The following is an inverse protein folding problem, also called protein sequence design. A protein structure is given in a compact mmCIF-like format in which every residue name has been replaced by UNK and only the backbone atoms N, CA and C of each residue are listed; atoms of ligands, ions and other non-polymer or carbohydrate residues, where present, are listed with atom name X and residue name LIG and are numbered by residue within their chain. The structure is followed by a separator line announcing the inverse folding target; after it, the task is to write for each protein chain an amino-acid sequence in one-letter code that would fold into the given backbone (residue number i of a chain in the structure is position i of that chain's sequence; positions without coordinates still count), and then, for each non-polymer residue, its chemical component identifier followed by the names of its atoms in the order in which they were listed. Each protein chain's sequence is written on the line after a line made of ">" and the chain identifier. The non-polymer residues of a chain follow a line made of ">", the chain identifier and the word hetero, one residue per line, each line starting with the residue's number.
data_IF_151302743132
#
_entry.id   IF_151302743132
#
_cell.length_a   1.000
_cell.length_b   1.000
_cell.length_c   1.000
_cell.angle_alpha   90.00
_cell.angle_beta   90.00
_cell.angle_gamma   90.00
#
_symmetry.space_group_name_H-M   'P 1'
#
loop_
_entity.id
_entity.type
_entity.pdbx_description
1 polymer ?
#
# COMPACT_ATOMS: atom_id res chain seq x y z
N UNK A 1 -11.95 -9.51 -31.59
CA UNK A 1 -10.92 -8.97 -30.64
C UNK A 1 -11.24 -8.36 -29.02
N UNK A 2 -10.82 -9.58 -27.91
CA UNK A 2 -10.93 -9.06 -26.87
C UNK A 2 -9.91 -7.82 -26.80
N UNK A 3 -10.63 -6.85 -25.51
CA UNK A 3 -9.13 -5.81 -25.06
C UNK A 3 -9.61 -5.75 -23.63
N UNK A 4 -9.86 -6.71 -22.98
CA UNK A 4 -9.90 -7.14 -21.50
C UNK A 4 -8.38 -8.05 -21.57
N UNK A 5 -8.06 -7.70 -20.22
CA UNK A 5 -6.25 -8.41 -20.46
C UNK A 5 -6.12 -8.83 -18.66
N UNK A 6 -5.66 -10.06 -18.04
CA UNK A 6 -5.76 -10.14 -17.03
C UNK A 6 -4.42 -8.95 -15.96
N UNK A 7 -5.31 -8.66 -14.95
CA UNK A 7 -4.73 -7.96 -14.01
C UNK A 7 -5.43 -8.31 -12.64
N UNK A 8 -4.28 -7.95 -11.48
CA UNK A 8 -3.82 -8.90 -10.14
C UNK A 8 -4.25 -7.28 -9.40
N UNK A 9 -5.21 -7.48 -8.77
CA UNK A 9 -5.86 -6.03 -7.77
C UNK A 9 -5.32 -6.05 -6.37
N UNK A 10 -4.54 -4.94 -5.80
CA UNK A 10 -4.01 -5.23 -4.81
C UNK A 10 -4.25 -3.64 -4.07
N UNK A 11 -4.35 -3.90 -2.68
CA UNK A 11 -4.23 -2.79 -1.94
C UNK A 11 -3.11 -2.19 -0.96
N UNK A 12 -3.38 -0.98 -0.16
CA UNK A 12 -2.09 -0.62 0.28
C UNK A 12 -2.80 0.38 1.11
N UNK A 13 -2.76 0.99 2.44
CA UNK A 13 -3.27 1.34 3.04
C UNK A 13 -2.26 1.97 4.45
N UNK A 14 -2.19 3.78 4.19
CA UNK A 14 -1.14 4.69 5.10
C UNK A 14 -2.13 4.81 5.99
N UNK A 15 -1.82 4.48 7.21
CA UNK A 15 -2.93 4.44 8.73
C UNK A 15 -2.30 5.23 9.76
N UNK A 16 -2.50 6.50 9.80
CA UNK A 16 -1.84 7.62 10.51
C UNK A 16 -2.67 7.53 11.84
N UNK A 17 -2.40 7.49 13.04
CA UNK A 17 -2.36 7.73 14.26
C UNK A 17 -2.44 9.05 14.40
N UNK A 18 -4.21 9.84 14.82
CA UNK A 18 -4.10 10.38 14.94
C UNK A 18 -3.31 11.87 15.93
N UNK A 19 -3.26 10.80 17.21
CA UNK A 19 -2.69 11.38 18.58
C UNK A 19 -0.88 11.57 18.18
N UNK A 20 -0.47 10.54 17.69
CA UNK A 20 0.95 10.15 17.75
C UNK A 20 1.24 11.02 16.56
N UNK A 21 0.73 11.00 15.32
CA UNK A 21 1.20 11.38 14.43
C UNK A 21 2.33 10.29 13.45
N UNK A 22 2.04 9.07 13.85
CA UNK A 22 3.30 7.71 13.51
C UNK A 22 2.06 6.93 12.78
N UNK A 23 2.82 6.55 11.90
CA UNK A 23 2.32 5.89 10.70
C UNK A 23 2.05 4.09 10.74
N UNK A 24 1.63 3.63 10.60
CA UNK A 24 1.50 2.03 10.91
C UNK A 24 2.28 1.16 9.58
N UNK A 25 3.27 0.53 10.41
CA UNK A 25 4.39 -0.26 9.31
C UNK A 25 4.08 -1.70 9.82
N UNK A 26 4.19 -2.31 8.41
CA UNK A 26 4.49 -3.83 8.38
C UNK A 26 5.83 -3.62 8.17
N UNK A 27 6.53 -4.93 8.63
CA UNK A 27 7.98 -5.33 8.20
C UNK A 27 7.74 -6.42 7.48
N UNK A 28 8.34 -6.30 6.20
CA UNK A 28 8.36 -7.26 5.07
C UNK A 28 9.51 -7.67 5.11
N UNK A 29 9.27 -8.95 5.67
CA UNK A 29 10.64 -10.02 5.64
C UNK A 29 10.19 -11.57 4.72
N UNK A 30 11.25 -12.18 4.54
CA UNK A 30 11.14 -13.08 3.64
C UNK A 30 10.46 -12.80 2.30
N UNK A 31 10.61 -11.51 1.35
CA UNK A 31 10.55 -11.54 0.28
C UNK A 31 11.68 -11.65 -1.11
N UNK A 32 10.89 -11.74 -1.86
CA UNK A 32 12.43 -11.50 -3.01
C UNK A 32 12.97 -10.37 -3.51
N UNK A 33 11.74 -9.58 -3.08
CA UNK A 33 12.43 -7.81 -3.10
C UNK A 33 13.40 -7.43 -1.98
N UNK A 34 13.36 -6.58 -2.30
CA UNK A 34 14.14 -5.61 -1.08
C UNK A 34 12.79 -5.79 0.13
N UNK A 35 13.18 -6.16 0.98
CA UNK A 35 12.24 -6.10 2.23
C UNK A 35 12.20 -4.58 3.10
N UNK A 36 11.50 -4.54 4.06
CA UNK A 36 11.65 -3.16 5.38
C UNK A 36 10.44 -3.04 5.13
N UNK A 37 10.18 -1.77 5.91
CA UNK A 37 9.11 -0.85 6.13
C UNK A 37 7.93 -1.14 4.99
N UNK A 38 7.24 -1.27 5.07
CA UNK A 38 6.10 -1.02 4.57
C UNK A 38 4.40 -0.79 5.19
N UNK A 39 3.44 -0.58 4.32
CA UNK A 39 2.08 -0.20 4.43
C UNK A 39 1.27 -1.49 4.51
N UNK A 40 0.34 -2.06 5.45
CA UNK A 40 -0.02 -3.38 5.31
C UNK A 40 -1.01 -2.95 3.83
N UNK A 41 -1.71 -4.21 3.50
CA UNK A 41 -2.74 -4.45 2.58
C UNK A 41 -2.32 -5.34 1.42
N UNK A 42 -3.40 -5.94 0.68
CA UNK A 42 -2.91 -7.05 0.51
C UNK A 42 -3.59 -7.32 -0.97
N UNK A 43 -4.19 -8.67 -1.67
CA UNK A 43 -5.03 -9.03 -2.76
C UNK A 43 -6.74 -8.46 -2.70
N UNK A 44 -7.20 -8.00 -3.61
CA UNK A 44 -9.04 -7.68 -3.67
C UNK A 44 -9.10 -9.36 -4.06
N UNK A 45 -10.48 -9.86 -3.24
CA UNK A 45 -10.74 -10.61 -3.32
C UNK A 45 -12.11 -10.57 -4.73
N UNK A 46 -12.51 -11.86 -5.56
CA UNK A 46 -13.77 -11.69 -6.24
C UNK A 46 -14.70 -11.42 -5.29
N UNK A 47 -15.71 -10.06 -5.79
CA UNK A 47 -16.80 -9.47 -5.59
C UNK A 47 -16.82 -8.76 -4.74
N UNK A 48 -15.42 -8.29 -3.89
CA UNK A 48 -15.39 -7.32 -2.64
C UNK A 48 -14.97 -6.37 -3.52
N UNK A 49 -15.20 -4.84 -3.15
CA UNK A 49 -14.69 -3.35 -3.08
C UNK A 49 -13.34 -3.22 -2.96
N UNK A 50 -12.84 -2.72 -3.89
CA UNK A 50 -11.45 -2.26 -3.48
C UNK A 50 -11.16 -1.62 -2.10
N UNK A 51 -12.02 -0.86 -1.71
CA UNK A 51 -11.94 -0.06 -0.13
C UNK A 51 -12.27 -1.06 0.99
N UNK A 52 -13.26 -2.21 0.63
CA UNK A 52 -13.30 -2.98 1.37
C UNK A 52 -12.28 -4.29 1.93
N UNK A 53 -11.75 -4.46 0.46
CA UNK A 53 -10.65 -5.20 0.86
C UNK A 53 -9.03 -4.27 1.62
N UNK A 54 -9.15 -3.11 1.25
CA UNK A 54 -8.02 -2.42 1.95
C UNK A 54 -8.57 -2.37 3.71
N UNK A 55 -9.94 -2.22 3.90
CA UNK A 55 -10.06 -2.37 5.67
C UNK A 55 -9.94 -4.04 5.71
N UNK A 56 -10.54 -4.83 5.20
CA UNK A 56 -10.07 -6.42 5.65
C UNK A 56 -8.88 -6.73 5.43
N UNK A 57 -7.93 -6.41 4.89
CA UNK A 57 -6.40 -6.60 4.99
C UNK A 57 -5.98 -5.81 5.69
N UNK A 58 -6.22 -4.87 6.18
CA UNK A 58 -5.38 -4.22 8.02
C UNK A 58 -6.00 -5.38 8.62
N UNK A 59 -7.24 -4.95 9.18
CA UNK A 59 -7.89 -5.96 9.99
C UNK A 59 -6.86 -7.22 10.43
N UNK A 60 -6.77 -7.73 9.16
CA UNK A 60 -5.86 -9.39 9.11
C UNK A 60 -4.99 -9.59 9.50
N UNK A 61 -3.97 -7.79 9.14
CA UNK A 61 -2.20 -7.92 9.00
C UNK A 61 -2.33 -7.08 10.57
N UNK A 62 -3.14 -6.47 10.50
CA UNK A 62 -2.68 -5.77 11.85
C UNK A 62 -3.58 -5.96 13.41
N UNK A 63 -4.92 -6.10 13.14
CA UNK A 63 -5.53 -6.36 14.05
C UNK A 63 -6.77 -5.04 14.35
N UNK A 64 -6.29 -3.72 13.54
CA UNK A 64 -7.19 -2.25 13.71
C UNK A 64 -8.52 -2.73 12.68
N UNK A 65 -9.58 -2.00 12.68
CA UNK A 65 -10.78 -1.58 12.07
C UNK A 65 -10.71 -0.34 11.44
N UNK A 66 -10.44 -0.29 10.38
CA UNK A 66 -10.75 0.67 10.00
C UNK A 66 -12.18 1.45 9.25
N UNK A 67 -12.55 2.21 10.13
CA UNK A 67 -13.96 2.91 10.01
C UNK A 67 -14.20 3.96 8.77
N UNK A 68 -13.24 4.34 8.38
CA UNK A 68 -13.35 5.23 7.01
C UNK A 68 -11.58 5.45 6.24
N UNK A 69 -11.92 5.22 5.05
CA UNK A 69 -10.82 5.22 4.02
C UNK A 69 -11.00 6.36 2.92
N UNK A 70 -9.50 6.98 2.91
CA UNK A 70 -9.43 7.62 1.67
C UNK A 70 -8.60 6.93 0.16
N UNK A 71 -9.08 6.84 -0.73
CA UNK A 71 -8.38 7.20 -1.66
C UNK A 71 -7.60 7.90 -2.23
N UNK A 72 -5.96 7.68 -2.48
CA UNK A 72 -5.14 8.35 -2.79
C UNK A 72 -4.63 8.52 -3.83
N UNK A 73 -4.28 7.27 -4.65
CA UNK A 73 -4.19 7.21 -6.23
C UNK A 73 -3.71 5.94 -6.39
N UNK A 74 -3.18 5.60 -7.67
CA UNK A 74 -2.85 3.95 -7.95
C UNK A 74 -1.30 3.67 -8.40
N UNK A 75 -1.39 2.62 -8.40
CA UNK A 75 0.18 2.33 -9.03
C UNK A 75 0.51 1.11 -9.75
N UNK A 76 1.69 0.68 -11.02
CA UNK A 76 1.51 -0.56 -11.31
C UNK A 76 2.45 -1.26 -11.35
N UNK A 77 2.51 -2.53 -11.16
CA UNK A 77 3.96 -2.96 -11.40
C UNK A 77 3.31 -4.22 -12.03
N UNK A 78 4.79 -4.51 -12.80
CA UNK A 78 4.66 -5.63 -13.71
C UNK A 78 5.98 -6.87 -13.58
N UNK A 79 5.18 -7.80 -13.59
CA UNK A 79 6.61 -8.71 -13.13
C UNK A 79 7.55 -8.95 -14.13
N UNK A 80 8.60 -9.28 -14.02
CA UNK A 80 10.40 -9.05 -14.94
C UNK A 80 9.51 -10.06 -15.89
N UNK A 81 9.06 -11.08 -16.28
CA UNK A 81 9.06 -12.29 -17.05
C UNK A 81 8.10 -12.23 -18.11
N UNK A 82 7.64 -11.07 -18.51
CA UNK A 82 6.45 -10.37 -19.22
C UNK A 82 4.98 -10.45 -18.79
N UNK A 83 5.48 -10.22 -17.82
CA UNK A 83 4.55 -9.94 -16.92
C UNK A 83 2.57 -9.62 -16.45
N UNK A 84 2.34 -10.45 -15.46
CA UNK A 84 0.95 -10.04 -15.03
C UNK A 84 1.15 -8.54 -14.46
N UNK A 85 0.57 -7.78 -15.01
CA UNK A 85 -0.15 -6.55 -14.33
C UNK A 85 -0.43 -6.68 -12.99
N UNK A 86 -0.18 -5.83 -12.38
CA UNK A 86 -0.31 -5.18 -10.72
C UNK A 86 -1.06 -4.14 -10.71
N UNK A 87 -2.34 -3.56 -10.24
CA UNK A 87 -2.61 -2.80 -9.94
C UNK A 87 -2.98 -2.09 -8.65
N UNK A 88 -2.07 -1.03 -8.12
CA UNK A 88 -2.23 -1.16 -6.80
C UNK A 88 -3.17 -0.09 -6.56
N UNK A 89 -4.09 -0.04 -5.78
CA UNK A 89 -4.61 1.06 -5.00
C UNK A 89 -4.38 1.37 -4.15
N UNK A 90 -4.32 2.19 -3.83
CA UNK A 90 -3.31 2.79 -2.62
C UNK A 90 -4.45 4.02 -1.56
N UNK A 91 -4.64 4.00 -0.67
CA UNK A 91 -5.52 4.51 0.56
C UNK A 91 -4.81 5.08 1.46
N UNK A 92 -5.66 5.69 2.49
CA UNK A 92 -5.20 6.10 3.84
C UNK A 92 -6.54 6.54 4.96
N UNK A 93 -5.93 6.57 5.83
CA UNK A 93 -7.07 6.49 7.18
C UNK A 93 -5.83 7.05 8.23
N UNK A 94 -6.61 7.57 9.06
CA UNK A 94 -6.73 7.85 10.72
C UNK A 94 -7.85 7.25 11.31
N UNK A 95 -8.59 7.08 10.87
CA UNK A 95 -9.85 6.70 11.58
C UNK A 95 -10.09 5.11 12.07
N UNK A 96 -9.69 4.62 12.83
CA UNK A 96 -9.76 3.11 13.69
C UNK A 96 -10.21 2.89 14.63
N UNK A 97 -10.39 1.73 15.45
CA UNK A 97 -10.55 0.94 16.18
C UNK A 97 -9.68 -0.26 16.49
N UNK A 98 -9.90 -0.38 17.87
CA UNK A 98 -8.79 -1.69 18.60
C UNK A 98 -7.33 -1.57 18.72
N UNK A 99 -6.70 -2.53 18.83
CA UNK A 99 -5.21 -2.58 19.20
C UNK A 99 -4.11 -3.29 18.36
N UNK A 100 -3.14 -3.21 17.67
CA UNK A 100 -2.53 -3.82 16.77
C UNK A 100 -1.97 -4.76 17.63
N UNK A 101 -1.52 -5.77 16.53
CA UNK A 101 -0.60 -7.42 17.39
C UNK A 101 -0.14 -7.61 16.08
N UNK A 102 1.27 -8.34 15.61
CA UNK A 102 1.63 -8.73 14.86
C UNK A 102 0.68 -10.27 14.41
N UNK A 103 1.15 -10.41 13.28
CA UNK A 103 1.47 -11.96 12.19
C UNK A 103 2.29 -12.32 12.46
N UNK A 104 2.07 -13.80 11.69
CA UNK A 104 3.11 -14.94 11.24
C UNK A 104 3.64 -13.98 9.93
N UNK A 105 2.48 -13.12 9.38
CA UNK A 105 3.09 -12.46 8.10
C UNK A 105 4.49 -11.16 8.15
N UNK A 106 4.29 -10.47 9.44
CA UNK A 106 5.35 -9.54 9.61
C UNK A 106 5.12 -8.87 11.23
N UNK A 107 6.18 -8.25 11.07
CA UNK A 107 5.92 -7.12 12.38
C UNK A 107 5.62 -6.13 12.47
N UNK A 108 4.42 -6.13 13.25
CA UNK A 108 3.85 -4.54 12.97
C UNK A 108 4.02 -3.72 14.30
N UNK A 109 4.52 -2.22 13.95
CA UNK A 109 4.68 -1.42 14.51
C UNK A 109 3.90 0.06 14.38
N UNK A 110 4.37 1.16 15.42
CA UNK A 110 3.83 2.45 14.66
C UNK A 110 5.25 3.42 15.12
N UNK A 111 5.41 3.71 13.89
CA UNK A 111 6.75 4.37 13.40
C UNK A 111 6.48 5.69 13.37
N UNK A 112 7.63 7.22 13.68
CA UNK A 112 7.17 8.26 12.40
C UNK A 112 7.60 7.65 11.17
N UNK A 113 6.75 9.24 10.41
CA UNK A 113 7.23 8.68 8.84
C UNK A 113 8.32 8.96 8.73
N UNK A 114 9.60 9.95 9.53
CA UNK A 114 10.76 10.33 9.50
C UNK A 114 11.41 8.73 9.51
N UNK A 115 11.42 7.74 9.54
CA UNK A 115 11.86 6.61 9.98
C UNK A 115 11.36 5.72 8.62
N UNK A 116 10.93 6.37 7.42
CA UNK A 116 10.37 6.03 6.49
C UNK A 116 11.41 6.00 5.05
N UNK A 117 12.73 5.74 5.62
CA UNK A 117 14.15 5.94 4.69
C UNK A 117 14.21 5.10 3.67
N UNK A 118 15.05 5.34 2.70
CA UNK A 118 15.23 4.64 1.78
C UNK A 118 15.70 3.32 2.21
N UNK A 119 16.82 3.54 2.78
CA UNK A 119 17.72 2.07 3.55
C UNK A 119 16.60 1.45 4.52
N UNK A 120 15.72 1.77 5.26
CA UNK A 120 14.83 0.87 6.11
C UNK A 120 13.62 0.69 5.56
N UNK A 121 13.14 1.21 4.30
CA UNK A 121 12.05 0.96 3.46
C UNK A 121 11.80 -0.11 2.77
N UNK A 122 10.63 -1.02 2.65
CA UNK A 122 10.55 -2.37 1.20
C UNK A 122 10.62 -1.14 0.01
N UNK A 123 11.14 -2.26 -1.16
CA UNK A 123 11.13 -1.62 -2.38
C UNK A 123 9.74 -0.61 -3.08
N UNK A 124 10.24 0.18 -3.38
CA UNK A 124 9.50 1.11 -4.21
C UNK A 124 8.28 2.22 -2.77
N UNK A 125 8.07 2.13 -1.81
CA UNK A 125 7.86 2.50 -0.69
C UNK A 125 8.14 4.19 -1.05
N UNK A 126 9.10 4.70 -0.97
CA UNK A 126 9.53 6.18 -0.84
C UNK A 126 8.74 7.05 -2.02
N UNK A 127 8.70 5.74 -3.52
CA UNK A 127 7.98 6.78 -4.33
C UNK A 127 6.25 6.37 -4.24
N UNK A 128 5.58 5.41 -3.70
CA UNK A 128 4.59 5.22 -3.41
C UNK A 128 4.16 6.41 -2.12
N UNK A 129 5.41 7.07 -1.22
CA UNK A 129 4.88 7.66 0.25
C UNK A 129 4.35 9.38 -0.91
N UNK A 130 4.93 9.26 -1.57
CA UNK A 130 4.33 10.34 -2.54
C UNK A 130 2.92 11.09 -3.02
N UNK A 131 2.41 9.68 -2.94
CA UNK A 131 0.81 9.54 -3.83
C UNK A 131 0.06 9.38 -2.37
N UNK A 132 0.73 8.79 -1.46
CA UNK A 132 -0.23 8.54 0.35
C UNK A 132 -0.06 9.86 0.45
N UNK A 133 1.10 11.07 0.69
CA UNK A 133 1.20 12.50 1.11
C UNK A 133 0.46 13.40 0.04
N UNK A 134 -0.05 12.97 -0.86
CA UNK A 134 -0.90 13.69 -2.14
C UNK A 134 0.54 15.15 -2.59
N UNK A 135 2.18 14.95 -2.68
CA UNK A 135 3.19 15.64 -3.42
C UNK A 135 3.00 15.29 -4.85
N UNK A 136 2.76 14.46 -5.04
CA UNK A 136 2.16 13.93 -6.77
C UNK A 136 1.11 14.84 -7.35
N UNK A 137 1.55 15.85 -8.50
CA UNK A 137 0.20 16.25 -8.91
C UNK A 137 -0.51 15.75 -9.22
N UNK A 138 -2.09 16.09 -9.69
CA UNK A 138 -2.85 14.68 -10.44
C UNK A 138 -2.64 15.00 -11.71
N UNK A 139 -2.95 13.34 -12.64
CA UNK A 139 -2.60 13.13 -13.62
C UNK A 139 -0.90 13.40 -14.13
N UNK A 140 0.17 13.55 -13.06
CA UNK A 140 0.81 13.08 -13.65
C UNK A 140 1.37 11.87 -13.46
N UNK A 141 1.76 10.76 -14.18
CA UNK A 141 2.14 9.68 -14.42
C UNK A 141 3.98 9.40 -14.13
N UNK A 142 4.59 8.68 -13.30
CA UNK A 142 5.74 8.43 -12.86
C UNK A 142 6.41 7.31 -13.60
N UNK A 143 7.28 7.31 -14.56
CA UNK A 143 7.55 5.86 -15.00
C UNK A 143 8.92 5.14 -13.89
N UNK A 144 9.17 4.53 -13.26
CA UNK A 144 9.97 4.27 -12.59
C UNK A 144 10.90 2.79 -12.66
N UNK A 145 11.98 3.08 -13.32
CA UNK A 145 13.03 1.61 -13.31
C UNK A 145 11.96 0.72 -14.37
N UNK A 146 11.15 1.27 -15.64
CA UNK A 146 10.72 0.74 -16.39
C UNK A 146 9.29 -0.57 -15.77
N UNK A 147 9.11 -0.58 -14.65
CA UNK A 147 8.90 -1.61 -13.77
C UNK A 147 7.53 -0.87 -13.02
N UNK A 148 7.52 0.30 -12.65
CA UNK A 148 6.36 0.93 -11.96
C UNK A 148 6.02 2.02 -12.01
N UNK A 149 4.94 2.27 -12.63
CA UNK A 149 4.09 3.13 -13.11
C UNK A 149 3.18 3.58 -11.51
N UNK A 150 3.18 4.88 -11.61
CA UNK A 150 2.60 5.70 -10.32
C UNK A 150 1.87 7.00 -10.92
N UNK A 151 0.22 6.70 -10.32
CA UNK A 151 -0.45 7.66 -10.66
C UNK A 151 -1.36 8.25 -9.40
N UNK A 152 -1.40 9.37 -9.44
CA UNK A 152 -1.61 10.41 -8.25
C UNK A 152 -2.69 10.22 -8.17
N UNK A 153 -3.94 9.84 -9.19
CA UNK A 153 -5.28 10.20 -9.53
C UNK A 153 -5.71 11.32 -9.38
N UNK A 154 -6.67 11.42 -9.59
CA UNK A 154 -7.72 12.43 -9.66
C UNK A 154 -8.20 13.30 -8.38
#
# INVERSE_FOLDING_TARGET
>A
MTRTQPVELVTMVMVTDPTTKKVLVEDKIHVQWKGGHSFPGGHVEVGESCAAAAVREVYEETGLTLTHVEFCGTCEWFDHDGGQRKLGLLYRSDAFTGEIHSSAEGRISWLPLSEMTAEKSAASMLTLLKIFRREVAAAKSDEWNGDLFVDAGC
#
